data_IF_291124759366
#
_entry.id   IF_291124759366
#
_cell.length_a   1.000
_cell.length_b   1.000
_cell.length_c   1.000
_cell.angle_alpha   90.00
_cell.angle_beta   90.00
_cell.angle_gamma   90.00
#
_symmetry.space_group_name_H-M   'P 1'
#
loop_
_entity.id
_entity.type
_entity.pdbx_description
1 polymer ?
#
# COMPACT_ATOMS: atom_id res chain seq x y z
N UNK A 1 -5.66 -23.07 8.91
CA UNK A 1 -5.13 -22.33 7.49
C UNK A 1 -4.00 -21.77 8.02
N UNK A 2 -2.82 -22.14 7.73
CA UNK A 2 -1.32 -21.42 7.78
C UNK A 2 -1.75 -20.23 6.67
N UNK A 3 -1.80 -18.87 7.31
CA UNK A 3 -1.81 -18.07 6.27
C UNK A 3 -0.21 -18.14 5.51
N UNK A 4 -0.10 -17.90 4.21
CA UNK A 4 0.91 -17.86 3.35
C UNK A 4 1.54 -16.36 3.77
N UNK A 5 2.97 -16.27 4.09
CA UNK A 5 3.53 -15.28 4.40
C UNK A 5 4.06 -14.78 3.36
N UNK A 6 3.60 -13.44 2.58
CA UNK A 6 4.54 -13.04 1.51
C UNK A 6 5.83 -12.32 1.48
N UNK A 7 6.91 -12.38 1.50
CA UNK A 7 8.43 -11.26 2.40
C UNK A 7 9.11 -11.29 1.11
N UNK A 8 9.20 -9.45 1.00
CA UNK A 8 10.01 -9.14 -0.20
C UNK A 8 9.88 -8.31 -0.78
N UNK A 9 9.83 -8.03 -2.38
CA UNK A 9 9.37 -6.83 -3.06
C UNK A 9 8.71 -7.50 -4.06
N UNK A 10 7.71 -7.11 -4.53
CA UNK A 10 6.38 -7.22 -5.03
C UNK A 10 6.27 -5.80 -6.23
N UNK A 11 6.01 -6.36 -7.52
CA UNK A 11 5.35 -5.58 -8.47
C UNK A 11 3.97 -4.73 -7.88
N UNK A 12 3.72 -3.78 -8.22
CA UNK A 12 2.15 -3.22 -8.06
C UNK A 12 1.76 -2.46 -8.77
N UNK A 13 0.32 -1.92 -9.02
CA UNK A 13 -0.40 -1.06 -9.46
C UNK A 13 -0.82 -0.02 -8.24
N UNK A 14 -0.54 0.92 -8.61
CA UNK A 14 -1.74 1.80 -7.55
C UNK A 14 -3.72 2.09 -8.37
N UNK A 15 -4.44 2.20 -7.69
CA UNK A 15 -5.33 2.06 -8.13
C UNK A 15 -5.98 2.76 -7.36
N UNK A 16 -6.63 3.38 -6.57
CA UNK A 16 -6.59 4.87 -5.78
C UNK A 16 -5.78 5.62 -4.50
N UNK A 17 -5.18 6.58 -4.48
CA UNK A 17 -4.83 6.82 -3.48
C UNK A 17 -5.43 7.94 -2.33
N UNK A 18 -6.66 7.87 -2.88
CA UNK A 18 -7.69 8.94 -1.66
C UNK A 18 -7.76 8.14 -0.69
N UNK A 19 -7.28 7.90 0.60
CA UNK A 19 -6.94 7.43 1.53
C UNK A 19 -8.16 8.06 3.00
N UNK A 20 -9.25 7.52 2.99
CA UNK A 20 -10.26 8.08 4.52
C UNK A 20 -9.99 8.23 5.43
N UNK A 21 -8.62 7.34 5.65
CA UNK A 21 -8.32 7.70 7.17
C UNK A 21 -6.84 8.37 7.31
N UNK A 22 -6.97 9.12 5.88
CA UNK A 22 -5.75 10.59 5.81
C UNK A 22 -4.66 9.88 6.52
N UNK A 23 -4.16 8.29 6.44
CA UNK A 23 -2.94 7.69 7.07
C UNK A 23 -1.72 7.40 5.66
N UNK A 24 -1.95 7.87 4.40
CA UNK A 24 -1.32 7.74 3.49
C UNK A 24 -1.39 6.58 2.88
N UNK A 25 -2.28 5.78 3.21
CA UNK A 25 -2.37 4.38 2.45
C UNK A 25 -2.89 4.45 1.14
N UNK A 26 -2.48 3.53 0.06
CA UNK A 26 -2.69 3.20 -1.58
C UNK A 26 -3.52 2.41 -1.47
N UNK A 27 -4.69 2.04 -2.52
CA UNK A 27 -5.17 1.15 -2.55
C UNK A 27 -4.26 0.40 -3.75
N UNK A 28 -3.49 -0.73 -4.12
CA UNK A 28 -3.14 -1.18 -5.13
C UNK A 28 -3.43 -2.98 -5.42
N UNK A 29 -3.13 -3.12 -6.70
CA UNK A 29 -2.93 -4.76 -7.30
C UNK A 29 -1.73 -4.74 -7.15
N UNK A 30 -1.49 -6.53 -6.59
CA UNK A 30 -0.68 -6.98 -6.96
C UNK A 30 -0.55 -8.15 -6.69
N UNK A 31 -0.47 -8.87 -8.40
CA UNK A 31 -0.93 -9.85 -8.89
C UNK A 31 -0.30 -10.74 -7.98
N UNK A 32 1.29 -10.78 -7.95
CA UNK A 32 1.78 -12.11 -6.84
C UNK A 32 1.68 -12.25 -5.48
N UNK A 33 1.02 -11.12 -5.16
CA UNK A 33 0.32 -11.04 -3.55
C UNK A 33 -1.58 -11.89 -3.41
N UNK A 34 -1.69 -11.57 -4.34
CA UNK A 34 -3.22 -10.90 -3.81
C UNK A 34 -4.19 -11.68 -4.97
N UNK A 35 -3.56 -12.18 -6.09
CA UNK A 35 -4.19 -12.39 -7.65
C UNK A 35 -4.53 -11.74 -8.11
N UNK A 36 -5.29 -12.30 -9.50
CA UNK A 36 -5.68 -11.28 -10.40
C UNK A 36 -7.61 -10.10 -9.57
N UNK A 37 -7.02 -9.04 -10.38
CA UNK A 37 -8.24 -8.54 -10.45
C UNK A 37 -8.47 -8.13 -8.69
N UNK A 38 -7.82 -8.31 -7.79
CA UNK A 38 -7.84 -8.04 -5.89
C UNK A 38 -7.03 -6.51 -5.90
N UNK A 39 -7.56 -5.88 -5.17
CA UNK A 39 -7.22 -4.82 -4.59
C UNK A 39 -7.49 -5.04 -2.92
N UNK A 40 -6.07 -4.18 -2.60
CA UNK A 40 -5.79 -4.23 -0.92
C UNK A 40 -5.57 -2.90 -0.47
N UNK A 41 -5.96 -2.23 0.74
CA UNK A 41 -4.74 -1.47 1.34
C UNK A 41 -3.18 -1.84 1.88
N UNK A 42 -2.52 -0.94 1.35
CA UNK A 42 -1.24 -0.89 1.67
C UNK A 42 -0.58 -0.07 2.65
N UNK A 43 -0.26 -0.06 3.36
CA UNK A 43 0.51 1.05 4.57
C UNK A 43 1.90 1.61 4.01
N UNK A 44 1.84 3.06 3.95
CA UNK A 44 3.52 3.66 3.55
C UNK A 44 4.08 3.22 4.36
N UNK A 45 5.62 2.85 3.76
CA UNK A 45 7.06 2.43 4.56
C UNK A 45 7.42 3.98 4.54
N UNK A 46 7.57 4.67 5.35
CA UNK A 46 8.15 5.97 5.30
C UNK A 46 9.28 6.21 6.34
N UNK A 47 10.62 6.32 5.68
CA UNK A 47 11.65 6.43 6.99
C UNK A 47 12.12 7.79 7.70
N UNK A 48 10.85 9.04 7.30
CA UNK A 48 10.69 10.02 8.11
C UNK A 48 9.47 10.86 8.68
N UNK A 49 8.68 10.19 7.61
CA UNK A 49 7.31 10.91 8.50
C UNK A 49 6.65 10.60 9.47
N UNK A 50 5.49 10.43 10.31
CA UNK A 50 5.21 10.35 11.85
C UNK A 50 4.15 11.72 11.42
N UNK A 51 3.46 11.50 13.17
CA UNK A 51 2.49 12.45 13.90
C UNK A 51 2.72 14.03 13.47
N UNK A 52 2.13 14.48 13.01
CA UNK A 52 2.38 15.89 12.49
C UNK A 52 4.09 16.20 11.88
N UNK A 53 4.26 15.41 11.15
CA UNK A 53 5.72 15.89 10.96
C UNK A 53 6.12 15.06 9.16
N UNK A 54 6.18 15.48 8.32
CA UNK A 54 6.50 14.89 6.84
C UNK A 54 5.28 15.39 5.84
N UNK A 55 5.60 15.20 4.76
CA UNK A 55 4.42 15.21 3.51
C UNK A 55 3.99 13.84 2.68
N UNK A 56 2.86 13.75 1.78
CA UNK A 56 2.80 12.62 1.69
C UNK A 56 3.06 13.18 -0.24
N UNK A 57 3.73 12.20 -0.71
CA UNK A 57 4.12 12.66 -2.22
C UNK A 57 3.46 11.30 -3.09
N UNK A 58 2.25 11.05 -3.57
CA UNK A 58 1.56 10.16 -3.62
C UNK A 58 1.24 9.47 -5.30
N UNK A 59 1.65 8.48 -5.49
CA UNK A 59 1.81 8.22 -7.20
C UNK A 59 0.10 8.72 -7.66
N UNK A 60 -0.51 9.27 -8.75
CA UNK A 60 -2.00 8.67 -9.43
C UNK A 60 -2.39 7.33 -9.66
#
# INVERSE_FOLDING_TARGET
>A
MTEQAFYGKYRGKVSNNIDPLQIGRLQVSVPEVLGDGRLSWALPCVPFAGPGVGFFALPP
#
